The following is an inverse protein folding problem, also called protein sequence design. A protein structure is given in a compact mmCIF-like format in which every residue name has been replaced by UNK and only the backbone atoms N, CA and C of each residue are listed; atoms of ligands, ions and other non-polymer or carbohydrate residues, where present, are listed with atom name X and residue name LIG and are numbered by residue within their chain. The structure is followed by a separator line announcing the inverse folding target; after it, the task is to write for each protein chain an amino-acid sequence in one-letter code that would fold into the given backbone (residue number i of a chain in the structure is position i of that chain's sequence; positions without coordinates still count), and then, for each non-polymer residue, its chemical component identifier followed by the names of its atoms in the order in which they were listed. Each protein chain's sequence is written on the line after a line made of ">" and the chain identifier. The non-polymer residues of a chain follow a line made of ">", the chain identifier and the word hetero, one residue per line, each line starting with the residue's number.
data_IF_744597073578
#
_entry.id   IF_744597073578
#
_cell.length_a   1.000
_cell.length_b   1.000
_cell.length_c   1.000
_cell.angle_alpha   90.00
_cell.angle_beta   90.00
_cell.angle_gamma   90.00
#
_symmetry.space_group_name_H-M   'P 1'
#
loop_
_entity.id
_entity.type
_entity.pdbx_description
1 polymer ?
#
# COMPACT_ATOMS: atom_id res chain seq x y z
N UNK A 1 -5.65 -13.27 3.03
CA UNK A 1 -6.08 -11.80 3.23
C UNK A 1 -7.36 -11.45 3.19
N UNK A 2 -7.98 -11.63 4.91
CA UNK A 2 -9.18 -11.82 4.94
C UNK A 2 -10.01 -10.54 4.95
N UNK A 3 -9.55 -9.28 4.77
CA UNK A 3 -10.08 -7.74 5.28
C UNK A 3 -9.38 -7.14 3.45
N UNK A 4 -10.40 -6.34 3.24
CA UNK A 4 -10.46 -5.52 2.11
C UNK A 4 -10.96 -3.72 2.39
N UNK A 5 -9.61 -3.15 1.65
CA UNK A 5 -10.43 -1.25 2.14
C UNK A 5 -10.04 -0.92 0.44
N UNK A 6 -11.30 -0.83 0.19
CA UNK A 6 -11.77 -0.21 -1.08
C UNK A 6 -10.54 0.81 -1.42
N UNK A 7 -10.18 1.00 -2.21
CA UNK A 7 -9.52 2.84 -2.93
C UNK A 7 -10.54 3.51 -3.12
N UNK A 8 -10.03 4.98 -2.97
CA UNK A 8 -11.14 6.15 -3.29
C UNK A 8 -10.36 6.48 -4.70
N UNK A 9 -9.34 6.69 -5.31
CA UNK A 9 -8.67 6.72 -6.23
C UNK A 9 -8.13 5.42 -7.10
N UNK A 10 -7.71 5.74 -8.06
CA UNK A 10 -6.59 4.70 -9.54
C UNK A 10 -5.69 5.69 -9.60
N UNK A 11 -5.67 7.11 -9.46
CA UNK A 11 -4.88 8.35 -9.99
C UNK A 11 -4.90 8.95 -9.17
N UNK A 12 -4.17 9.99 -9.59
CA UNK A 12 -3.86 11.74 -9.42
C UNK A 12 -5.26 12.28 -9.76
N UNK A 13 -5.93 11.80 -10.95
CA UNK A 13 -7.12 12.72 -11.68
C UNK A 13 -8.37 11.41 -11.90
N UNK A 14 -8.26 9.91 -11.63
CA UNK A 14 -8.92 9.24 -11.57
C UNK A 14 -9.86 9.02 -9.88
N UNK A 15 -10.70 9.27 -9.45
CA UNK A 15 -11.54 8.80 -8.47
C UNK A 15 -12.44 7.77 -8.34
N UNK A 16 -12.27 6.71 -7.46
CA UNK A 16 -12.71 6.09 -7.51
C UNK A 16 -14.56 6.19 -6.73
N UNK A 17 -15.70 6.13 -7.57
CA UNK A 17 -16.61 7.13 -6.34
C UNK A 17 -17.87 6.03 -6.54
N UNK A 18 -17.64 4.89 -7.35
CA UNK A 18 -18.41 3.69 -7.37
C UNK A 18 -18.21 2.49 -6.94
N UNK A 19 -18.46 1.59 -6.70
CA UNK A 19 -18.50 0.04 -6.80
C UNK A 19 -19.14 -0.46 -7.86
N UNK A 20 -18.12 -0.92 -9.02
CA UNK A 20 -18.82 -1.58 -9.73
C UNK A 20 -19.78 -3.09 -9.66
N UNK A 21 -20.61 -3.20 -10.65
CA UNK A 21 -21.44 -4.88 -10.64
C UNK A 21 -20.53 -5.41 -11.08
N UNK A 22 -20.75 -6.52 -9.91
CA UNK A 22 -20.09 -8.03 -9.53
C UNK A 22 -18.96 -7.62 -9.45
N UNK A 23 -18.34 -6.68 -9.25
CA UNK A 23 -16.73 -6.27 -9.03
C UNK A 23 -16.61 -7.31 -8.17
N UNK A 24 -16.80 -7.55 -6.78
CA UNK A 24 -16.55 -8.37 -5.57
C UNK A 24 -17.33 -9.79 -5.44
N UNK A 25 -17.92 -10.09 -6.75
CA UNK A 25 -18.92 -10.96 -6.73
C UNK A 25 -18.62 -12.49 -6.45
N UNK A 26 -18.81 -13.52 -5.44
CA UNK A 26 -18.19 -14.98 -5.42
C UNK A 26 -16.51 -14.77 -4.64
N UNK A 27 -16.73 -13.42 -4.31
CA UNK A 27 -15.49 -13.13 -3.58
C UNK A 27 -14.98 -14.01 -2.32
N UNK A 28 -14.56 -15.47 -1.90
CA UNK A 28 -14.38 -16.54 -1.08
C UNK A 28 -13.68 -15.99 0.14
N UNK A 29 -12.72 -14.81 -0.14
CA UNK A 29 -11.67 -14.88 1.15
C UNK A 29 -11.81 -13.09 1.62
N UNK A 30 -12.29 -13.01 1.25
CA UNK A 30 -12.84 -11.60 2.06
C UNK A 30 -13.67 -11.84 3.31
N UNK A 31 -13.80 -11.71 4.21
CA UNK A 31 -14.18 -11.58 5.33
C UNK A 31 -14.76 -10.07 5.68
N UNK A 32 -14.20 -9.13 6.36
CA UNK A 32 -14.26 -8.03 6.40
C UNK A 32 -13.90 -6.66 5.23
N UNK A 33 -14.89 -5.72 4.89
CA UNK A 33 -14.53 -4.94 4.05
C UNK A 33 -14.95 -3.39 4.08
N UNK A 34 -14.11 -2.54 3.90
CA UNK A 34 -14.21 -1.08 4.58
C UNK A 34 -14.66 0.09 3.25
N UNK A 35 -15.74 0.48 3.15
CA UNK A 35 -15.99 1.30 1.95
C UNK A 35 -15.75 2.62 2.26
N UNK A 36 -14.57 3.21 2.47
CA UNK A 36 -14.68 4.61 2.83
C UNK A 36 -15.24 6.07 2.24
N UNK A 37 -15.37 6.87 2.91
CA UNK A 37 -15.56 8.30 2.64
C UNK A 37 -14.74 8.43 1.02
N UNK A 38 -15.86 9.05 0.20
CA UNK A 38 -15.68 9.34 -1.59
C UNK A 38 -16.44 8.35 -2.73
N UNK A 39 -16.27 6.93 -1.94
CA UNK A 39 -17.60 6.24 -2.57
C UNK A 39 -18.88 6.36 -2.34
N UNK A 40 -19.67 6.61 -3.45
CA UNK A 40 -20.81 7.38 -3.61
C UNK A 40 -21.97 6.42 -3.72
N UNK A 41 -21.66 5.18 -5.05
CA UNK A 41 -22.20 4.15 -5.48
C UNK A 41 -21.92 2.69 -5.20
N UNK A 42 -22.77 2.01 -4.50
CA UNK A 42 -22.50 0.21 -4.64
C UNK A 42 -23.45 -0.15 -5.79
N UNK A 43 -23.07 -0.67 -6.93
CA UNK A 43 -23.87 -0.87 -8.07
C UNK A 43 -24.61 -2.63 -7.75
N UNK A 44 -25.50 -2.94 -8.68
CA UNK A 44 -26.25 -4.36 -8.59
C UNK A 44 -25.10 -5.48 -8.50
N UNK A 45 -25.13 -6.58 -7.59
CA UNK A 45 -24.37 -7.51 -7.55
C UNK A 45 -22.63 -7.42 -7.11
N UNK A 46 -22.66 -6.28 -6.15
CA UNK A 46 -20.67 -6.32 -6.57
C UNK A 46 -20.34 -6.77 -5.47
N UNK A 47 -21.01 -7.17 -4.55
CA UNK A 47 -20.33 -8.30 -3.39
C UNK A 47 -21.31 -9.84 -3.65
N UNK A 48 -22.32 -9.92 -4.69
CA UNK A 48 -22.73 -10.68 -4.70
C UNK A 48 -22.57 -12.60 -4.66
N UNK A 49 -22.93 -13.54 -3.82
CA UNK A 49 -22.65 -14.68 -3.59
C UNK A 49 -21.01 -15.00 -2.49
N UNK A 50 -20.53 -13.50 -2.20
CA UNK A 50 -19.27 -13.41 -1.26
C UNK A 50 -19.69 -13.97 0.25
N UNK A 51 -19.79 -15.29 0.58
CA UNK A 51 -20.41 -16.22 1.46
C UNK A 51 -19.58 -15.58 2.73
N UNK A 52 -18.56 -15.44 2.40
CA UNK A 52 -17.74 -15.20 3.63
C UNK A 52 -17.65 -14.25 4.51
N UNK A 53 -18.06 -13.01 4.03
CA UNK A 53 -18.06 -11.52 4.15
C UNK A 53 -19.10 -11.95 5.51
N UNK A 54 -18.41 -11.16 6.49
CA UNK A 54 -19.11 -10.94 8.25
C UNK A 54 -19.73 -9.36 8.03
N UNK A 55 -18.72 -8.56 7.57
CA UNK A 55 -18.91 -7.44 8.20
C UNK A 55 -18.09 -6.01 6.73
N UNK A 56 -19.23 -5.34 6.47
CA UNK A 56 -19.13 -4.22 5.87
C UNK A 56 -19.33 -2.78 6.51
N UNK A 57 -18.26 -2.45 6.44
CA UNK A 57 -17.82 -0.67 7.11
C UNK A 57 -18.58 0.30 5.52
N UNK A 58 -19.46 1.07 6.03
CA UNK A 58 -20.32 2.05 5.29
C UNK A 58 -20.02 3.11 5.21
N UNK A 59 -18.96 4.32 4.65
CA UNK A 59 -19.25 5.83 4.97
C UNK A 59 -19.89 6.49 4.63
N UNK A 60 -20.43 7.46 5.29
CA UNK A 60 -21.51 8.34 5.07
C UNK A 60 -21.78 8.92 3.41
N UNK A 61 -20.74 9.25 2.72
CA UNK A 61 -20.95 9.09 1.73
C UNK A 61 -21.61 8.73 0.30
N UNK A 62 -21.45 7.05 0.78
CA UNK A 62 -22.33 6.17 -0.06
C UNK A 62 -24.07 6.68 0.19
N UNK A 63 -24.74 6.88 -0.93
CA UNK A 63 -25.90 7.64 -0.99
C UNK A 63 -26.61 6.81 -2.13
N UNK A 64 -25.89 5.77 -2.56
CA UNK A 64 -27.27 4.60 -3.30
C UNK A 64 -26.28 3.01 -3.20
N UNK A 65 -26.86 2.11 -3.03
CA UNK A 65 -26.93 0.89 -2.49
C UNK A 65 -28.03 0.12 -3.55
N UNK A 66 -27.54 -0.95 -4.61
CA UNK A 66 -28.45 -1.35 -5.25
C UNK A 66 -29.00 -2.54 -4.65
N UNK A 67 -30.25 -2.99 -4.91
CA UNK A 67 -30.82 -4.11 -3.80
C UNK A 67 -30.25 -5.28 -3.38
N UNK A 68 -29.38 -6.25 -4.99
CA UNK A 68 -29.16 -6.98 -5.28
C UNK A 68 -27.04 -6.43 -4.45
N UNK A 69 -27.06 -5.80 -3.98
CA UNK A 69 -25.52 -5.67 -3.84
C UNK A 69 -25.09 -6.66 -3.06
N UNK A 70 -25.99 -7.29 -1.83
CA UNK A 70 -25.00 -8.07 -1.16
C UNK A 70 -26.04 -9.36 -1.38
N UNK A 71 -26.65 -9.77 -2.19
CA UNK A 71 -27.15 -10.73 -2.33
C UNK A 71 -26.70 -12.30 -2.31
N UNK A 72 -26.96 -13.00 -1.06
CA UNK A 72 -26.09 -14.16 -1.16
C UNK A 72 -25.41 -14.17 -0.13
N UNK A 73 -25.32 -13.08 0.48
CA UNK A 73 -24.21 -13.06 2.29
C UNK A 73 -25.28 -13.20 3.24
N UNK A 74 -25.55 -14.55 3.97
CA UNK A 74 -26.19 -14.90 4.84
C UNK A 74 -25.92 -14.39 6.16
N UNK A 75 -24.72 -14.06 6.94
CA UNK A 75 -24.18 -13.62 7.92
C UNK A 75 -23.93 -12.07 7.95
N UNK A 76 -24.17 -11.32 7.06
CA UNK A 76 -23.74 -9.85 6.74
C UNK A 76 -23.97 -8.98 8.13
N UNK A 77 -23.41 -8.25 8.53
CA UNK A 77 -23.72 -6.91 9.24
C UNK A 77 -23.08 -5.81 8.61
N UNK A 78 -24.11 -4.96 8.43
CA UNK A 78 -23.29 -3.40 7.97
C UNK A 78 -23.03 -2.51 9.02
N UNK A 79 -22.11 -2.36 8.92
CA UNK A 79 -21.45 -0.61 10.13
C UNK A 79 -21.73 0.58 9.06
N UNK A 80 -22.49 1.32 9.54
CA UNK A 80 -22.56 2.39 9.02
C UNK A 80 -22.98 3.31 10.59
N UNK A 81 -23.01 4.91 10.00
CA UNK A 81 -23.78 5.57 10.82
C UNK A 81 -24.73 6.34 10.85
N UNK A 82 -25.04 6.36 12.25
CA UNK A 82 -27.23 7.15 12.33
C UNK A 82 -27.07 7.69 11.59
N UNK A 83 -28.04 8.08 10.85
CA UNK A 83 -28.67 8.66 9.87
C UNK A 83 -28.64 8.34 8.63
N UNK A 84 -27.84 7.31 8.40
CA UNK A 84 -26.53 7.43 6.61
C UNK A 84 -27.48 6.73 6.10
N UNK A 85 -27.67 6.70 4.75
CA UNK A 85 -28.21 6.06 3.68
C UNK A 85 -28.06 4.40 3.72
N UNK A 86 -26.79 3.76 3.89
CA UNK A 86 -26.70 2.12 4.54
C UNK A 86 -27.44 2.27 5.77
N UNK A 87 -27.35 2.65 6.82
CA UNK A 87 -28.37 2.22 7.45
C UNK A 87 -29.75 2.18 7.15
N UNK A 88 -30.67 2.82 6.70
CA UNK A 88 -31.43 2.96 5.90
C UNK A 88 -31.49 1.79 5.41
N UNK A 89 -30.88 1.30 4.18
CA UNK A 89 -31.08 0.17 3.34
C UNK A 89 -30.90 -0.94 4.22
N UNK A 90 -30.01 -1.30 5.21
CA UNK A 90 -29.91 -2.57 6.09
C UNK A 90 -31.00 -3.06 6.78
N UNK A 91 -32.02 -1.56 7.57
CA UNK A 91 -33.11 -2.05 7.86
C UNK A 91 -33.92 -2.47 6.99
N UNK A 92 -34.36 -1.86 5.70
CA UNK A 92 -35.43 -2.00 4.92
C UNK A 92 -34.78 -3.45 4.00
N UNK A 93 -33.70 -3.95 4.27
CA UNK A 93 -33.38 -5.05 3.68
C UNK A 93 -33.54 -5.82 4.47
N UNK A 94 -33.59 -5.48 5.98
CA UNK A 94 -33.15 -6.78 7.13
C UNK A 94 -32.01 -7.65 7.36
N UNK A 95 -31.04 -6.54 6.74
CA UNK A 95 -29.51 -6.73 6.94
C UNK A 95 -29.34 -6.36 8.21
N UNK A 96 -28.77 -6.94 9.18
CA UNK A 96 -27.72 -6.70 10.72
C UNK A 96 -27.12 -5.39 10.34
N UNK A 97 -27.41 -4.48 11.33
CA UNK A 97 -26.78 -3.43 11.31
C UNK A 97 -26.14 -2.86 12.58
N UNK A 98 -25.29 -2.91 12.51
CA UNK A 98 -24.71 -1.82 14.01
C UNK A 98 -23.60 -0.09 13.79
N UNK A 99 -24.32 0.56 14.30
CA UNK A 99 -23.69 2.29 14.30
C UNK A 99 -22.30 2.20 14.97
N UNK A 100 -21.38 2.94 14.10
CA UNK A 100 -19.60 3.52 14.54
C UNK A 100 -19.89 4.36 14.24
N UNK A 101 -18.95 5.08 15.17
CA UNK A 101 -18.92 6.59 15.34
C UNK A 101 -17.51 7.31 14.18
N UNK A 102 -16.78 6.35 14.59
CA UNK A 102 -15.27 6.04 13.81
C UNK A 102 -14.42 5.35 12.26
N UNK A 103 -14.67 5.92 11.32
CA UNK A 103 -14.49 4.88 10.37
C UNK A 103 -13.39 3.40 10.64
N UNK A 104 -13.19 2.94 10.85
CA UNK A 104 -12.31 1.64 11.30
C UNK A 104 -10.62 2.06 10.67
N UNK A 105 -10.02 2.14 11.87
CA UNK A 105 -8.71 2.02 11.09
C UNK A 105 -8.14 0.71 9.78
N UNK A 106 -7.76 1.29 9.13
CA UNK A 106 -7.04 0.02 8.18
C UNK A 106 -6.17 -0.51 9.11
N UNK A 107 -6.84 -1.89 9.39
CA UNK A 107 -5.39 -2.59 10.40
C UNK A 107 -4.07 -2.80 10.17
N UNK A 108 -4.42 -2.91 8.32
CA UNK A 108 -2.91 -3.62 7.86
C UNK A 108 -1.89 -1.35 8.04
N UNK A 109 -2.70 -0.29 7.93
CA UNK A 109 -2.02 0.56 8.26
C UNK A 109 -0.94 0.69 9.46
N UNK A 110 -1.33 0.11 10.61
CA UNK A 110 -0.51 0.07 11.85
C UNK A 110 0.75 -1.14 12.30
N UNK A 111 0.44 -2.46 11.55
CA UNK A 111 1.33 -3.19 11.29
C UNK A 111 1.26 -3.58 9.73
N UNK A 112 1.17 -3.36 8.89
CA UNK A 112 1.86 -3.97 7.40
C UNK A 112 3.42 -4.25 7.74
N UNK A 113 3.70 -5.08 7.77
CA UNK A 113 5.39 -5.38 7.54
C UNK A 113 5.60 -5.17 6.27
N UNK A 114 5.48 -3.69 5.62
CA UNK A 114 5.89 -3.62 4.06
C UNK A 114 7.18 -4.06 3.09
N UNK A 115 7.78 -4.35 3.87
CA UNK A 115 8.80 -5.51 3.68
C UNK A 115 8.40 -6.77 2.74
N UNK A 116 7.29 -7.55 2.93
CA UNK A 116 6.71 -8.57 2.28
C UNK A 116 5.71 -7.93 1.46
N UNK A 117 5.49 -6.76 1.05
CA UNK A 117 4.95 -6.95 -0.02
C UNK A 117 5.17 -7.48 -1.63
N UNK A 118 4.54 -7.85 -2.18
CA UNK A 118 4.86 -8.81 -3.38
C UNK A 118 3.91 -8.63 -4.43
N UNK A 119 4.45 -8.57 -5.65
CA UNK A 119 3.24 -8.52 -6.47
C UNK A 119 1.86 -7.16 -6.87
N UNK A 120 2.25 -6.16 -7.50
CA UNK A 120 1.57 -4.85 -7.56
C UNK A 120 1.18 -5.22 -9.08
N UNK A 121 -0.51 -5.01 -8.98
CA UNK A 121 -1.30 -4.15 -10.29
C UNK A 121 -1.44 -3.11 -11.18
N UNK A 122 0.20 -2.14 -10.04
CA UNK A 122 -0.20 -0.98 -10.78
C UNK A 122 1.18 -0.93 -11.22
N UNK A 123 1.15 -0.06 -12.51
CA UNK A 123 2.48 -0.17 -13.63
C UNK A 123 2.82 1.41 -14.29
N UNK A 124 3.57 2.17 -13.18
CA UNK A 124 4.48 2.96 -13.31
C UNK A 124 4.92 2.78 -14.66
N UNK A 125 5.72 4.58 -15.55
CA UNK A 125 6.49 4.47 -16.68
C UNK A 125 8.11 3.37 -16.37
N UNK A 126 8.55 3.64 -15.31
CA UNK A 126 9.62 2.74 -14.88
C UNK A 126 9.77 1.40 -13.53
N UNK A 127 8.84 2.18 -12.67
CA UNK A 127 8.49 1.58 -11.66
C UNK A 127 6.99 0.29 -11.56
N UNK A 128 6.93 -0.58 -11.20
CA UNK A 128 5.52 -1.55 -10.87
C UNK A 128 5.53 -1.01 -9.27
N UNK A 129 4.67 -0.64 -9.14
CA UNK A 129 4.38 -0.70 -7.64
C UNK A 129 2.76 -0.83 -6.92
N UNK A 130 2.47 -0.99 -5.62
CA UNK A 130 1.32 -1.75 -4.86
C UNK A 130 0.85 -0.24 -4.26
N UNK A 131 -0.63 -0.20 -4.21
CA UNK A 131 -1.04 0.92 -3.47
C UNK A 131 -1.29 0.15 -1.85
N UNK A 132 -1.05 0.71 -0.95
CA UNK A 132 -1.43 0.19 0.45
C UNK A 132 -2.17 1.84 1.59
N UNK A 133 -2.36 1.57 2.28
CA UNK A 133 -2.70 2.49 3.25
C UNK A 133 -1.78 2.85 4.61
N UNK A 134 -1.47 4.02 4.77
CA UNK A 134 -0.68 4.50 5.43
C UNK A 134 -1.36 5.52 6.64
N UNK A 135 -1.94 4.96 7.81
CA UNK A 135 -3.20 6.00 8.38
C UNK A 135 -4.00 6.69 7.83
N UNK A 136 -4.77 5.33 6.61
CA UNK A 136 -6.09 6.05 5.99
C UNK A 136 -5.47 6.78 4.89
N UNK A 137 -4.15 7.11 4.54
CA UNK A 137 -3.70 7.72 3.09
C UNK A 137 -2.99 6.89 1.95
N UNK A 138 -3.65 6.79 1.26
CA UNK A 138 -2.78 5.86 -0.40
C UNK A 138 -1.63 5.83 -0.42
N UNK A 139 -0.81 5.40 -0.24
CA UNK A 139 0.57 5.56 -0.11
C UNK A 139 1.30 4.30 -1.33
N UNK A 140 2.54 4.45 -1.80
CA UNK A 140 2.81 3.23 -2.76
C UNK A 140 4.14 2.43 -2.23
N UNK A 141 4.02 1.28 -2.82
CA UNK A 141 4.81 0.54 -2.32
C UNK A 141 5.91 0.09 -3.72
N UNK A 142 7.27 0.43 -3.87
CA UNK A 142 7.73 0.27 -5.17
C UNK A 142 7.78 -1.63 -5.17
N UNK A 143 7.38 -2.12 -5.96
CA UNK A 143 7.77 -3.52 -6.34
C UNK A 143 8.57 -4.44 -7.37
N UNK A 144 8.76 -3.15 -8.09
CA UNK A 144 9.78 -3.81 -9.51
C UNK A 144 10.09 -2.03 -9.93
N UNK A 145 11.36 -2.05 -10.47
CA UNK A 145 12.26 -1.21 -11.24
C UNK A 145 12.67 -2.08 -13.18
N UNK A 146 11.47 -1.41 -13.83
CA UNK A 146 11.45 -1.83 -15.11
C UNK A 146 12.62 -1.56 -15.90
N UNK A 147 13.34 -0.63 -15.57
CA UNK A 147 14.32 -0.52 -16.99
C UNK A 147 15.87 -1.17 -16.45
N UNK A 148 16.19 -1.49 -18.10
CA UNK A 148 17.61 -1.79 -18.17
C UNK A 148 18.60 -1.13 -18.79
N UNK A 149 18.17 0.73 -17.88
CA UNK A 149 19.34 1.57 -18.58
C UNK A 149 20.33 1.65 -17.46
N UNK A 150 21.86 1.75 -18.78
CA UNK A 150 22.79 2.26 -17.87
C UNK A 150 23.33 3.05 -17.25
N UNK A 151 22.34 3.80 -16.33
CA UNK A 151 22.86 5.16 -16.00
C UNK A 151 23.46 4.63 -14.70
N UNK A 152 23.96 5.76 -14.67
CA UNK A 152 25.06 5.97 -13.49
C UNK A 152 24.79 6.13 -11.99
N UNK A 153 23.33 6.64 -11.86
CA UNK A 153 22.95 7.49 -10.90
C UNK A 153 21.29 6.91 -11.28
N UNK A 154 20.31 6.43 -10.32
CA UNK A 154 19.53 5.93 -10.43
C UNK A 154 18.80 7.27 -9.01
N UNK A 155 17.85 7.79 -9.55
CA UNK A 155 17.13 8.43 -8.20
C UNK A 155 15.57 7.80 -7.86
N UNK A 156 15.31 7.18 -6.65
CA UNK A 156 14.11 7.11 -6.61
C UNK A 156 13.27 8.23 -6.27
N UNK A 157 11.89 7.92 -7.22
CA UNK A 157 10.87 9.19 -7.24
C UNK A 157 10.14 9.02 -5.44
N UNK A 158 9.77 10.34 -5.07
CA UNK A 158 9.09 10.43 -4.12
C UNK A 158 7.76 10.47 -4.21
N UNK A 159 7.36 10.38 -5.89
CA UNK A 159 6.05 10.12 -5.96
C UNK A 159 5.84 9.37 -7.00
N UNK A 160 4.66 8.35 -6.73
CA UNK A 160 4.64 7.75 -8.38
C UNK A 160 3.05 8.05 -8.32
N UNK A 161 2.32 8.73 -9.55
CA UNK A 161 0.81 8.78 -9.72
C UNK A 161 0.26 9.64 -8.76
N UNK A 162 1.18 10.40 -8.05
CA UNK A 162 1.15 11.94 -7.05
C UNK A 162 0.47 11.02 -5.72
N UNK A 163 1.26 9.55 -5.39
CA UNK A 163 1.32 8.52 -4.54
C UNK A 163 2.80 9.00 -3.82
N UNK A 164 2.66 8.98 -2.15
CA UNK A 164 4.16 9.13 -1.72
C UNK A 164 5.05 7.67 -1.74
N UNK A 165 5.48 7.80 -1.89
CA UNK A 165 7.03 5.83 -2.14
C UNK A 165 7.60 5.96 -0.58
N UNK A 166 6.84 5.33 0.15
CA UNK A 166 6.95 5.11 1.66
C UNK A 166 7.82 3.79 1.65
N UNK A 167 7.71 2.99 0.69
CA UNK A 167 8.84 1.67 0.78
C UNK A 167 8.89 1.10 -0.35
N UNK A 168 10.07 0.67 -0.67
CA UNK A 168 11.08 -0.73 -1.47
C UNK A 168 10.79 -2.03 -0.93
N UNK A 169 10.44 -2.59 -1.98
CA UNK A 169 9.68 -3.90 -1.42
C UNK A 169 10.93 -4.77 -2.02
N UNK A 170 10.76 -6.34 -1.65
CA UNK A 170 11.99 -8.02 -1.74
C UNK A 170 11.95 -7.86 -3.28
N UNK A 171 13.06 -7.92 -3.40
CA UNK A 171 13.71 -7.68 -4.62
C UNK A 171 13.13 -6.93 -5.45
N UNK A 172 12.62 -5.78 -5.26
CA UNK A 172 12.20 -4.76 -5.77
C UNK A 172 13.12 -3.57 -6.82
N UNK A 173 14.58 -3.56 -7.10
CA UNK A 173 15.61 -2.86 -7.85
C UNK A 173 16.94 -4.27 -7.76
N UNK A 174 16.22 -5.42 -8.26
CA UNK A 174 17.65 -6.09 -8.55
C UNK A 174 18.33 -5.89 -9.85
N UNK A 175 19.56 -6.26 -9.91
CA UNK A 175 20.46 -6.34 -11.11
C UNK A 175 20.85 -4.87 -11.96
N UNK A 176 20.22 -3.53 -10.97
CA UNK A 176 20.23 -2.23 -11.11
C UNK A 176 21.58 -2.03 -11.32
N UNK A 177 22.08 -1.37 -12.35
CA UNK A 177 23.51 -0.98 -13.69
C UNK A 177 23.84 -0.04 -12.41
N UNK A 178 23.58 0.66 -11.67
CA UNK A 178 23.63 1.95 -11.13
C UNK A 178 24.96 2.27 -10.14
N UNK A 179 25.63 2.95 -10.23
CA UNK A 179 26.67 2.86 -9.11
C UNK A 179 26.10 3.79 -8.25
N UNK A 180 25.25 4.99 -8.28
CA UNK A 180 25.00 5.51 -7.19
C UNK A 180 23.29 5.28 -6.71
N UNK A 181 22.68 5.45 -5.91
CA UNK A 181 21.26 5.44 -5.33
C UNK A 181 21.00 6.22 -4.60
N UNK A 182 19.68 7.43 -5.15
CA UNK A 182 19.64 8.22 -4.28
C UNK A 182 17.76 8.06 -3.75
N UNK A 183 17.91 8.30 -2.45
CA UNK A 183 16.46 7.42 -1.95
C UNK A 183 15.40 8.90 -1.45
N UNK A 184 14.31 8.80 -1.65
CA UNK A 184 13.90 10.35 -1.38
C UNK A 184 13.30 10.32 0.04
N UNK A 185 13.46 11.43 0.75
CA UNK A 185 12.71 11.37 2.33
C UNK A 185 11.42 10.75 2.74
N UNK A 186 10.22 10.42 1.66
CA UNK A 186 8.98 9.51 1.85
C UNK A 186 9.40 8.73 2.37
N UNK A 187 10.71 7.62 1.58
CA UNK A 187 11.02 6.46 2.26
C UNK A 187 10.96 5.94 3.30
N UNK A 188 10.55 5.16 3.99
CA UNK A 188 10.63 4.84 5.84
C UNK A 188 11.33 3.36 6.00
N UNK A 189 10.83 2.46 4.54
CA UNK A 189 11.11 1.03 4.54
C UNK A 189 11.81 0.34 3.70
N UNK A 190 12.76 0.08 3.79
CA UNK A 190 13.84 -1.18 2.49
C UNK A 190 13.49 -2.25 2.99
N UNK A 191 12.99 -3.35 2.01
CA UNK A 191 12.60 -4.48 2.47
C UNK A 191 13.93 -5.21 2.43
N UNK A 192 14.05 -6.68 2.66
CA UNK A 192 15.33 -7.72 1.94
C UNK A 192 15.01 -7.74 1.10
N UNK A 193 16.55 -7.97 0.79
CA UNK A 193 16.72 -8.08 -0.84
C UNK A 193 16.69 -7.06 -2.34
N UNK A 194 15.73 -5.82 -1.17
CA UNK A 194 15.27 -4.41 -2.04
C UNK A 194 16.49 -4.59 -2.82
N UNK A 195 17.93 -4.23 -3.26
CA UNK A 195 18.92 -3.89 -4.11
C UNK A 195 19.87 -5.53 -3.86
N UNK A 196 19.37 -6.79 -3.79
CA UNK A 196 20.11 -7.46 -4.06
C UNK A 196 20.54 -7.71 -5.68
N UNK A 197 21.88 -8.70 -5.72
CA UNK A 197 22.70 -8.65 -6.87
C UNK A 197 23.04 -6.99 -7.49
N UNK A 198 22.39 -5.93 -6.71
CA UNK A 198 23.11 -4.63 -7.51
C UNK A 198 24.79 -4.69 -7.36
N UNK A 199 25.14 -5.67 -8.14
CA UNK A 199 26.51 -5.28 -8.36
C UNK A 199 27.59 -4.55 -8.47
N UNK A 200 26.70 -3.24 -9.19
CA UNK A 200 27.55 -1.90 -9.51
C UNK A 200 27.08 -0.71 -8.36
N UNK A 201 26.29 -1.07 -7.31
CA UNK A 201 26.05 -0.38 -6.65
C UNK A 201 27.80 -0.06 -5.68
N UNK A 202 27.45 1.30 -5.55
CA UNK A 202 29.08 1.73 -4.87
C UNK A 202 28.08 2.87 -3.45
N UNK A 203 27.65 3.90 -4.04
CA UNK A 203 26.77 4.66 -2.82
C UNK A 203 25.46 4.30 -3.19
N UNK A 204 24.64 4.75 -2.02
CA UNK A 204 23.50 4.93 -1.32
C UNK A 204 22.93 6.03 -0.62
N UNK A 205 22.61 6.91 -1.00
CA UNK A 205 22.26 8.09 -0.09
C UNK A 205 20.90 7.74 0.71
N UNK A 206 20.97 8.25 1.80
CA UNK A 206 19.50 7.71 2.78
C UNK A 206 19.47 8.96 3.42
N UNK A 207 17.86 8.72 4.24
CA UNK A 207 17.15 9.95 4.82
C UNK A 207 17.21 9.75 6.03
N UNK A 208 17.15 10.45 7.00
CA UNK A 208 16.91 10.23 8.66
C UNK A 208 15.43 9.50 8.37
N UNK A 209 14.17 9.23 7.78
CA UNK A 209 13.20 9.02 7.52
C UNK A 209 13.47 7.47 7.26
N UNK A 210 13.99 7.28 6.85
CA UNK A 210 14.62 5.71 6.70
C UNK A 210 14.54 5.25 8.34
N UNK A 211 13.50 4.06 8.50
CA UNK A 211 13.45 3.25 9.98
C UNK A 211 13.61 2.16 10.18
N UNK A 212 13.61 1.14 9.03
CA UNK A 212 13.96 -0.24 8.84
C UNK A 212 14.73 -0.61 7.63
N UNK A 213 15.27 -0.87 7.71
CA UNK A 213 16.20 -1.73 6.31
C UNK A 213 16.86 -3.13 6.74
N UNK A 214 16.08 -3.89 5.84
CA UNK A 214 16.27 -5.34 5.73
C UNK A 214 17.40 -6.14 5.85
N UNK A 215 17.85 -6.91 6.44
CA UNK A 215 19.27 -7.27 6.72
C UNK A 215 19.90 -7.65 5.60
N UNK A 216 19.47 -7.71 4.62
CA UNK A 216 19.86 -8.76 3.41
C UNK A 216 19.76 -7.78 2.06
N UNK A 217 18.95 -6.64 2.40
CA UNK A 217 18.36 -5.69 1.60
C UNK A 217 19.69 -5.00 0.41
N UNK A 218 21.04 -5.14 0.66
CA UNK A 218 22.08 -4.99 0.08
C UNK A 218 22.95 -5.77 0.00
N UNK A 219 22.54 -7.35 -0.21
CA UNK A 219 23.24 -8.94 -0.41
C UNK A 219 23.69 -8.63 -2.12
N UNK A 220 24.98 -8.91 -1.95
CA UNK A 220 26.40 -8.55 -3.66
C UNK A 220 26.56 -7.83 -3.67
N UNK A 221 26.38 -6.34 -3.16
CA UNK A 221 26.61 -4.76 -3.36
C UNK A 221 27.97 -4.92 -2.20
N UNK A 222 29.05 -5.24 -2.78
CA UNK A 222 30.43 -5.30 -1.86
C UNK A 222 30.90 -4.13 -1.69
N UNK A 223 30.93 -3.22 -2.81
CA UNK A 223 31.93 -1.91 -2.41
C UNK A 223 30.81 -0.90 -1.79
N UNK A 224 29.91 -1.31 -1.25
CA UNK A 224 28.82 -0.20 -0.95
C UNK A 224 29.45 0.52 0.18
N UNK A 225 29.07 2.06 -0.01
CA UNK A 225 28.83 3.16 0.98
C UNK A 225 27.48 3.88 1.19
N UNK A 226 27.42 3.76 2.37
CA UNK A 226 25.98 3.56 2.51
C UNK A 226 26.04 5.54 3.45
N UNK A 227 25.31 6.21 2.81
CA UNK A 227 25.34 8.33 2.89
C UNK A 227 24.43 8.59 3.90
N UNK A 228 24.37 8.86 4.87
CA UNK A 228 22.85 9.11 5.79
C UNK A 228 23.40 9.68 6.50
N UNK A 229 22.41 10.78 7.89
CA UNK A 229 22.75 11.41 8.64
C UNK A 229 23.20 10.55 9.72
N UNK A 230 24.28 11.20 10.66
CA UNK A 230 24.81 10.65 11.85
C UNK A 230 23.04 9.81 12.84
N UNK A 231 23.66 9.28 13.89
CA UNK A 231 22.32 8.74 14.52
C UNK A 231 21.18 8.41 14.01
N UNK A 232 21.19 8.16 12.58
CA UNK A 232 20.07 7.60 11.61
C UNK A 232 19.90 6.32 12.36
N UNK A 233 18.82 5.54 11.87
CA UNK A 233 18.61 4.12 11.53
C UNK A 233 19.50 3.96 10.30
N UNK A 234 19.98 4.13 9.98
CA UNK A 234 20.71 3.58 8.25
C UNK A 234 22.19 3.82 9.14
N UNK A 235 22.80 4.74 9.63
CA UNK A 235 23.94 4.74 10.63
C UNK A 235 24.19 3.31 11.14
N UNK A 236 23.20 3.07 12.03
CA UNK A 236 23.25 1.79 13.15
C UNK A 236 23.13 1.29 11.98
N UNK A 237 22.41 0.67 10.56
CA UNK A 237 22.27 -0.46 10.17
C UNK A 237 23.78 -0.45 9.33
N UNK A 238 24.38 0.43 8.61
CA UNK A 238 25.70 0.07 7.73
C UNK A 238 26.61 -0.12 9.33
N UNK A 239 26.86 0.28 10.72
CA UNK A 239 27.98 -0.20 11.49
C UNK A 239 27.71 -1.55 11.79
N UNK A 240 26.47 -2.19 12.02
CA UNK A 240 26.10 -3.49 12.73
C UNK A 240 26.56 -4.97 11.44
N UNK A 241 26.38 -4.27 10.23
CA UNK A 241 26.41 -4.88 9.03
C UNK A 241 27.77 -4.47 8.20
N UNK A 242 28.65 -4.17 8.94
CA UNK A 242 29.91 -3.71 8.04
C UNK A 242 29.86 -3.18 6.81
N UNK A 243 28.92 -2.37 6.85
CA UNK A 243 28.98 -1.32 5.27
C UNK A 243 29.72 -0.24 5.67
N UNK A 244 30.68 -0.19 4.58
CA UNK A 244 31.11 1.98 4.47
C UNK A 244 30.14 2.67 4.95
N UNK A 245 30.51 3.76 5.63
CA UNK A 245 29.33 4.64 5.93
C UNK A 245 30.24 6.01 5.75
N UNK A 246 28.99 7.21 5.37
CA UNK A 246 29.28 8.58 5.32
C UNK A 246 28.66 9.06 5.62
N UNK A 247 29.30 9.84 6.87
CA UNK A 247 27.69 10.81 7.09
C UNK A 247 27.80 11.84 6.25
N UNK A 248 26.23 12.68 6.15
CA UNK A 248 25.51 13.75 5.64
C UNK A 248 25.30 14.71 6.62
N UNK A 249 25.57 15.68 5.83
CA UNK A 249 24.52 16.90 6.58
C UNK A 249 23.09 16.44 6.40
N UNK A 250 22.32 17.43 7.49
CA UNK A 250 20.94 17.29 7.85
C UNK A 250 20.11 17.88 7.00
#
# INVERSE_FOLDING_TARGET
>A
MDDAYIPTSYDENTKITAIEKEAFSEFDCLKKVVIPNGICEIKDDAFKDSKNITEIYIAPSVNKIAKTAFDGIDNLTIYAEKGSYAEKFAVENKINYKNYTTEPENPEAKNTDYSKIRNGAYYGEYYNYDVIYDDGKPVCVITNYNTMSSEEKLEIPAHIDGLDVISIADDAINYGGAKETVVPDTVRFIADNAFKESYSLEDIYLTKNVSYIGKSAFKDSKDLTIHAPTDSYAHTFATENKINFKATDD
#
